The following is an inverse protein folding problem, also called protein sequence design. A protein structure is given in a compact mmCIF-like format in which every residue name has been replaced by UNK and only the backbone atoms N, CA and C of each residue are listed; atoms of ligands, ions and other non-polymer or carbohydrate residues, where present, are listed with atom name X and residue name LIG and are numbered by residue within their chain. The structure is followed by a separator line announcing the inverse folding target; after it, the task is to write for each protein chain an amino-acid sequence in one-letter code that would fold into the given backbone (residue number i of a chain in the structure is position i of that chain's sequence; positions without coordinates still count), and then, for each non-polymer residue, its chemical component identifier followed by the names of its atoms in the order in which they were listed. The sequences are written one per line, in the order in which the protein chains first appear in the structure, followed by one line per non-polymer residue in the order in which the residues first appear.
data_IF_333020923598
#
_entry.id   IF_333020923598
#
_cell.length_a   1.000
_cell.length_b   1.000
_cell.length_c   1.000
_cell.angle_alpha   90.00
_cell.angle_beta   90.00
_cell.angle_gamma   90.00
#
_symmetry.space_group_name_H-M   'P 1'
#
loop_
_entity.id
_entity.type
_entity.pdbx_description
1 polymer ?
#
# COMPACT_ATOMS: atom_id res chain seq x y z
N UNK A 1 -11.84 -5.18 85.20
CA UNK A 1 -10.96 -4.77 84.48
C UNK A 1 -10.99 -6.13 82.99
N UNK A 2 -11.37 -5.74 82.24
CA UNK A 2 -11.07 -6.52 80.48
C UNK A 2 -12.25 -6.04 79.80
N UNK A 3 -12.35 -4.91 78.75
CA UNK A 3 -12.80 -4.99 77.56
C UNK A 3 -11.15 -4.43 76.46
N UNK A 4 -10.88 -3.58 77.36
CA UNK A 4 -9.54 -2.93 76.08
C UNK A 4 -8.30 -3.58 75.22
N UNK A 5 -8.37 -4.70 75.67
CA UNK A 5 -7.05 -6.12 75.41
C UNK A 5 -8.06 -6.31 74.13
N UNK A 6 -9.48 -6.98 73.63
CA UNK A 6 -10.06 -7.77 72.90
C UNK A 6 -9.95 -6.56 71.21
N UNK A 7 -10.04 -5.30 71.75
CA UNK A 7 -10.63 -4.34 70.88
C UNK A 7 -9.07 -4.06 70.15
N UNK A 8 -7.98 -4.07 70.63
CA UNK A 8 -6.81 -3.72 69.80
C UNK A 8 -6.50 -4.88 69.45
N UNK A 9 -6.57 -6.50 69.81
CA UNK A 9 -6.54 -7.82 68.81
C UNK A 9 -7.37 -7.71 67.53
N UNK A 10 -8.52 -7.27 67.53
CA UNK A 10 -9.57 -7.00 66.41
C UNK A 10 -8.74 -6.08 65.58
N UNK A 11 -8.12 -4.87 65.75
CA UNK A 11 -7.63 -4.20 64.91
C UNK A 11 -6.09 -4.00 64.35
N UNK A 12 -5.47 -5.06 64.88
CA UNK A 12 -4.26 -5.83 64.36
C UNK A 12 -4.71 -7.04 63.13
N UNK A 13 -5.78 -7.53 63.31
CA UNK A 13 -6.06 -8.78 62.33
C UNK A 13 -6.42 -8.35 61.20
N UNK A 14 -7.54 -7.06 61.18
CA UNK A 14 -8.15 -5.99 60.32
C UNK A 14 -7.07 -5.40 59.24
N UNK A 15 -6.36 -4.90 59.89
CA UNK A 15 -5.26 -4.53 59.40
C UNK A 15 -4.19 -5.19 58.61
N UNK A 16 -3.38 -6.54 59.05
CA UNK A 16 -3.02 -7.53 58.01
C UNK A 16 -3.51 -8.16 57.38
N UNK A 17 -4.83 -8.39 57.21
CA UNK A 17 -5.50 -8.91 55.95
C UNK A 17 -5.67 -8.01 54.92
N UNK A 18 -6.22 -6.11 55.31
CA UNK A 18 -5.86 -5.42 54.28
C UNK A 18 -4.65 -5.23 53.43
N UNK A 19 -3.71 -5.15 54.55
CA UNK A 19 -1.69 -5.14 53.99
C UNK A 19 -1.91 -6.84 52.75
N UNK A 20 -2.22 -7.83 53.37
CA UNK A 20 -2.26 -9.43 52.70
C UNK A 20 -3.29 -9.09 51.19
N UNK A 21 -4.08 -8.45 51.50
CA UNK A 21 -5.22 -8.19 49.97
C UNK A 21 -4.57 -7.68 48.56
N UNK A 22 -3.86 -6.00 50.08
CA UNK A 22 -3.32 -5.05 49.06
C UNK A 22 -1.70 -5.86 48.14
N UNK A 23 -1.33 -6.48 49.12
CA UNK A 23 -0.30 -7.04 48.25
C UNK A 23 -0.50 -8.45 46.85
N UNK A 24 -1.65 -9.24 46.95
CA UNK A 24 -1.61 -9.84 46.56
C UNK A 24 -2.59 -9.23 44.95
N UNK A 25 -3.27 -8.28 45.06
CA UNK A 25 -3.63 -7.22 44.38
C UNK A 25 -2.78 -6.44 43.49
N UNK A 26 -1.79 -5.83 43.81
CA UNK A 26 -0.41 -5.38 43.59
C UNK A 26 0.12 -6.39 42.71
N UNK A 27 0.42 -8.11 42.81
CA UNK A 27 0.99 -8.99 42.20
C UNK A 27 -0.11 -9.28 41.08
N UNK A 28 -1.44 -9.51 41.32
CA UNK A 28 -2.23 -10.04 40.35
C UNK A 28 -2.25 -8.38 39.10
N UNK A 29 -2.06 -7.39 39.72
CA UNK A 29 -2.27 -6.61 39.00
C UNK A 29 -0.64 -6.51 37.62
N UNK A 30 0.29 -7.06 38.71
CA UNK A 30 1.91 -7.18 38.06
C UNK A 30 1.75 -8.19 37.22
N UNK A 31 1.25 -9.65 37.34
CA UNK A 31 0.77 -10.70 36.56
C UNK A 31 0.34 -10.40 35.34
N UNK A 32 -1.18 -9.69 35.82
CA UNK A 32 -1.81 -8.99 34.21
C UNK A 32 -1.14 -8.05 33.46
N UNK A 33 -0.38 -7.40 34.32
CA UNK A 33 0.94 -6.24 33.13
C UNK A 33 1.54 -6.79 32.54
N UNK A 34 2.47 -8.12 33.07
CA UNK A 34 2.87 -9.20 32.12
C UNK A 34 2.73 -10.14 31.51
N UNK A 35 1.27 -10.55 31.75
CA UNK A 35 0.37 -10.96 30.58
C UNK A 35 0.28 -10.07 29.40
N UNK A 36 0.04 -9.04 30.01
CA UNK A 36 -0.42 -7.71 28.88
C UNK A 36 0.86 -7.35 27.87
N UNK A 37 1.98 -7.86 28.14
CA UNK A 37 3.69 -7.59 28.07
C UNK A 37 4.22 -8.74 27.12
N UNK A 38 3.07 -9.89 27.27
CA UNK A 38 3.61 -11.17 25.69
C UNK A 38 2.95 -10.06 24.61
N UNK A 39 3.54 -9.31 24.31
CA UNK A 39 3.12 -8.21 23.27
C UNK A 39 3.58 -9.39 21.68
N UNK A 40 2.86 -9.20 20.72
CA UNK A 40 2.78 -9.76 19.53
C UNK A 40 4.15 -9.54 19.56
N UNK A 41 5.35 -11.00 19.37
CA UNK A 41 5.65 -10.89 18.71
C UNK A 41 6.07 -11.10 17.32
N UNK A 42 6.07 -9.90 16.48
CA UNK A 42 6.05 -9.82 15.52
C UNK A 42 6.98 -11.11 14.76
N UNK A 43 6.14 -11.63 14.07
CA UNK A 43 6.31 -13.73 13.89
C UNK A 43 7.54 -13.50 12.91
N UNK A 44 8.38 -13.07 12.65
CA UNK A 44 9.59 -13.05 11.74
C UNK A 44 9.19 -14.19 10.24
N UNK A 45 8.86 -13.40 9.33
CA UNK A 45 8.21 -13.93 8.06
C UNK A 45 9.36 -15.31 7.88
N UNK A 46 8.74 -16.52 7.72
CA UNK A 46 9.48 -18.19 8.24
C UNK A 46 9.97 -17.21 6.38
N UNK A 47 11.22 -17.77 5.98
CA UNK A 47 11.78 -17.91 4.70
C UNK A 47 11.81 -19.37 4.31
N UNK A 48 12.35 -20.47 4.91
CA UNK A 48 12.28 -21.94 4.30
C UNK A 48 11.32 -22.82 3.41
N UNK A 49 10.10 -21.96 3.51
CA UNK A 49 8.91 -22.65 2.69
C UNK A 49 8.90 -22.35 1.39
N UNK A 50 9.24 -20.46 1.71
CA UNK A 50 9.12 -19.46 0.29
C UNK A 50 10.20 -20.42 -0.93
N UNK A 51 11.63 -19.99 -0.20
CA UNK A 51 12.82 -20.81 -0.83
C UNK A 51 12.60 -21.77 -1.41
N UNK A 52 12.37 -22.94 -0.64
CA UNK A 52 11.96 -24.32 -1.17
C UNK A 52 10.97 -24.33 -2.47
N UNK A 53 9.65 -23.56 -2.52
CA UNK A 53 8.84 -23.67 -3.04
C UNK A 53 9.34 -22.75 -4.24
N UNK A 54 9.95 -21.49 -4.26
CA UNK A 54 10.41 -20.35 -5.71
C UNK A 54 11.91 -21.98 -6.35
N UNK A 55 12.79 -22.79 -5.64
CA UNK A 55 13.69 -23.57 -6.08
C UNK A 55 12.81 -24.90 -6.18
N UNK A 56 11.82 -24.95 -6.40
CA UNK A 56 11.46 -26.39 -6.79
C UNK A 56 10.35 -26.07 -8.24
N UNK A 57 10.88 -24.66 -9.02
CA UNK A 57 10.43 -24.28 -9.98
C UNK A 57 12.02 -23.66 -11.25
N UNK A 58 13.13 -24.33 -11.06
CA UNK A 58 13.99 -23.61 -11.56
C UNK A 58 13.89 -23.44 -13.20
N UNK A 59 13.06 -23.90 -14.25
CA UNK A 59 12.77 -23.87 -14.97
C UNK A 59 11.99 -22.30 -15.22
N UNK A 60 11.19 -22.16 -14.10
CA UNK A 60 10.51 -20.39 -13.90
C UNK A 60 11.15 -19.44 -13.40
N UNK A 61 12.28 -19.79 -12.51
CA UNK A 61 12.98 -19.16 -11.95
C UNK A 61 14.30 -18.32 -11.73
N UNK A 62 14.96 -19.27 -12.48
CA UNK A 62 16.65 -19.87 -12.14
C UNK A 62 16.93 -18.51 -13.16
N UNK A 63 16.33 -17.61 -14.36
CA UNK A 63 17.29 -16.57 -14.23
C UNK A 63 17.24 -15.27 -13.40
N UNK A 64 16.21 -15.34 -12.22
CA UNK A 64 16.05 -14.01 -11.57
C UNK A 64 16.92 -14.52 -10.28
N UNK A 65 17.25 -15.94 -9.67
CA UNK A 65 17.15 -16.63 -8.69
C UNK A 65 18.75 -17.02 -8.79
N UNK A 66 19.55 -17.34 -9.76
CA UNK A 66 20.51 -16.67 -9.60
C UNK A 66 21.63 -15.72 -9.55
N UNK A 67 20.83 -14.57 -9.55
CA UNK A 67 21.56 -13.26 -9.34
C UNK A 67 20.68 -12.36 -8.61
N UNK A 68 20.42 -12.48 -7.51
CA UNK A 68 19.49 -12.19 -6.58
C UNK A 68 20.07 -11.07 -6.08
N UNK A 69 21.12 -10.62 -5.94
CA UNK A 69 21.61 -9.39 -5.69
C UNK A 69 21.52 -8.15 -6.81
N UNK A 70 22.29 -8.60 -7.86
CA UNK A 70 21.49 -8.22 -8.81
C UNK A 70 20.46 -7.51 -9.22
N UNK A 71 19.20 -8.13 -9.19
CA UNK A 71 17.61 -8.46 -9.27
C UNK A 71 17.31 -7.76 -8.17
N UNK A 72 17.82 -7.45 -7.07
CA UNK A 72 17.56 -7.00 -5.89
C UNK A 72 15.75 -7.44 -5.47
N UNK A 73 15.60 -8.85 -5.41
CA UNK A 73 14.53 -9.49 -4.98
C UNK A 73 14.27 -9.50 -3.95
N UNK A 74 12.92 -9.18 -2.92
CA UNK A 74 12.42 -9.13 -2.07
C UNK A 74 10.76 -9.56 -2.29
N UNK A 75 10.08 -10.88 -1.94
CA UNK A 75 8.97 -11.24 -1.83
C UNK A 75 8.12 -11.45 -0.40
N UNK A 76 7.09 -11.27 -0.52
CA UNK A 76 6.04 -11.73 1.01
C UNK A 76 4.79 -11.97 0.24
N UNK A 77 4.76 -13.02 0.47
CA UNK A 77 3.43 -14.51 0.76
C UNK A 77 3.13 -14.19 1.91
N UNK A 78 1.43 -14.04 2.77
CA UNK A 78 0.95 -14.18 3.48
C UNK A 78 -0.20 -14.66 3.03
N UNK A 79 -0.42 -15.73 3.46
CA UNK A 79 -1.27 -17.15 3.79
C UNK A 79 -2.66 -17.18 4.25
N UNK A 80 -3.87 -16.75 4.05
CA UNK A 80 -4.99 -16.10 4.93
C UNK A 80 -5.73 -17.74 4.99
N UNK A 81 -6.04 -18.25 6.65
CA UNK A 81 -6.83 -19.41 6.85
C UNK A 81 -8.05 -18.31 7.49
N UNK A 82 -8.69 -19.58 7.69
CA UNK A 82 -10.60 -19.16 7.99
C UNK A 82 -10.67 -19.81 9.38
N UNK A 83 -11.32 -19.08 9.96
CA UNK A 83 -11.93 -20.30 11.58
C UNK A 83 -13.27 -20.59 11.36
N UNK A 84 -13.96 -21.07 11.91
CA UNK A 84 -15.63 -21.19 12.04
C UNK A 84 -16.32 -19.76 12.00
N UNK A 85 -15.78 -19.04 12.37
CA UNK A 85 -16.44 -17.30 11.99
C UNK A 85 -16.27 -16.37 11.26
N UNK A 86 -15.60 -17.37 10.40
CA UNK A 86 -14.48 -16.45 9.38
C UNK A 86 -13.63 -15.38 9.43
N UNK A 87 -13.43 -15.20 10.68
CA UNK A 87 -12.29 -14.31 11.11
C UNK A 87 -10.48 -15.09 10.03
N UNK A 88 -10.31 -14.34 9.47
CA UNK A 88 -9.23 -14.34 8.69
C UNK A 88 -7.56 -14.28 9.94
N UNK A 89 -7.18 -15.39 10.07
CA UNK A 89 -5.94 -15.91 9.97
C UNK A 89 -4.74 -15.42 9.45
N UNK A 90 -3.60 -14.28 9.49
CA UNK A 90 -2.62 -14.48 8.66
C UNK A 90 -1.11 -15.25 9.17
N UNK A 91 -0.74 -16.09 8.14
CA UNK A 91 0.96 -16.78 8.03
C UNK A 91 1.69 -15.92 7.04
N UNK A 92 2.66 -15.42 7.50
CA UNK A 92 3.74 -14.99 6.32
C UNK A 92 4.50 -15.57 6.13
N UNK A 93 5.35 -15.69 4.87
CA UNK A 93 6.18 -16.41 4.40
C UNK A 93 6.93 -15.37 3.68
N UNK A 94 8.34 -15.12 3.91
CA UNK A 94 9.74 -14.25 3.09
C UNK A 94 10.65 -14.63 1.86
N UNK A 95 11.63 -13.90 0.97
CA UNK A 95 12.25 -14.40 0.35
C UNK A 95 13.11 -13.05 0.66
N UNK A 96 14.03 -12.64 1.04
CA UNK A 96 15.16 -11.58 0.73
C UNK A 96 14.21 -10.48 1.33
N UNK A 97 13.02 -10.41 2.16
CA UNK A 97 12.38 -9.42 2.61
C UNK A 97 13.55 -8.14 3.75
N UNK A 98 13.93 -7.44 3.34
CA UNK A 98 14.83 -5.97 3.86
C UNK A 98 14.25 -4.66 4.16
N UNK A 99 13.30 -3.77 5.22
CA UNK A 99 12.83 -2.98 5.01
C UNK A 99 14.05 -2.03 5.06
N UNK A 100 14.88 -2.69 5.55
CA UNK A 100 16.32 -1.63 5.16
C UNK A 100 17.19 -1.50 3.81
N UNK A 101 17.05 -2.43 3.01
CA UNK A 101 16.88 -2.36 1.75
C UNK A 101 16.38 -1.46 1.43
N UNK A 102 16.76 -0.44 0.57
CA UNK A 102 15.54 0.60 -0.89
C UNK A 102 15.25 0.32 -1.79
N UNK A 103 14.90 0.29 -2.41
CA UNK A 103 14.11 -0.06 -3.82
C UNK A 103 13.42 1.62 -4.38
N UNK A 104 13.24 1.79 -5.21
CA UNK A 104 12.25 3.22 -5.80
C UNK A 104 11.05 2.31 -5.62
N UNK A 105 10.00 2.92 -5.07
CA UNK A 105 8.61 1.94 -4.65
C UNK A 105 7.77 2.82 -5.76
N UNK A 106 8.22 3.42 -6.82
CA UNK A 106 7.32 3.97 -8.10
C UNK A 106 5.92 4.40 -7.66
N UNK A 107 5.28 3.89 -8.60
CA UNK A 107 3.97 4.18 -8.14
C UNK A 107 2.89 3.40 -7.13
N UNK A 108 4.14 2.56 -6.25
CA UNK A 108 3.17 2.12 -5.37
C UNK A 108 3.12 2.70 -4.30
N UNK A 109 3.42 4.21 -4.11
CA UNK A 109 3.06 5.38 -3.38
C UNK A 109 1.31 5.68 -3.21
N UNK A 110 0.88 5.45 -4.30
CA UNK A 110 -0.50 6.42 -5.20
C UNK A 110 -1.47 5.40 -4.00
N UNK A 111 -1.50 4.12 -3.60
CA UNK A 111 -2.36 3.80 -2.55
C UNK A 111 -2.51 4.68 -1.38
N UNK A 112 -1.59 4.66 -0.96
CA UNK A 112 -1.53 5.17 0.47
C UNK A 112 -2.08 6.65 0.20
N UNK A 113 -1.58 7.51 -0.59
CA UNK A 113 -2.52 8.79 -1.19
C UNK A 113 -3.60 8.87 -1.17
N UNK A 114 -4.03 7.97 -2.07
CA UNK A 114 -5.54 8.13 -2.48
C UNK A 114 -6.28 7.70 -0.98
N UNK A 115 -5.79 6.58 -0.20
CA UNK A 115 -6.59 6.43 1.05
C UNK A 115 -6.75 7.47 2.07
N UNK A 116 -5.68 8.16 2.23
CA UNK A 116 -5.38 9.46 3.10
C UNK A 116 -5.82 10.74 2.22
N UNK A 117 -6.46 10.86 1.02
CA UNK A 117 -7.33 11.76 0.10
C UNK A 117 -8.74 11.82 0.77
N UNK A 118 -9.10 10.40 0.67
CA UNK A 118 -10.94 10.05 1.52
C UNK A 118 -10.48 10.13 2.74
N UNK A 119 -9.60 10.19 3.64
CA UNK A 119 -9.43 9.87 5.15
C UNK A 119 -9.75 11.67 5.27
N UNK A 120 -9.22 12.62 4.61
CA UNK A 120 -9.05 13.59 4.73
C UNK A 120 -10.45 14.44 4.55
N UNK A 121 -11.09 13.85 3.87
CA UNK A 121 -12.03 14.66 2.86
C UNK A 121 -13.10 14.03 4.41
N UNK A 122 -13.38 13.10 5.10
CA UNK A 122 -13.65 12.18 6.04
C UNK A 122 -13.64 13.33 7.59
N UNK A 123 -12.65 13.84 7.64
CA UNK A 123 -11.97 14.95 8.53
C UNK A 123 -12.32 16.03 8.43
N UNK A 124 -12.19 16.27 7.45
CA UNK A 124 -13.09 17.95 7.58
C UNK A 124 -14.30 17.96 7.56
N UNK A 125 -15.68 16.89 7.41
CA UNK A 125 -16.61 17.29 7.79
C UNK A 125 -17.56 18.19 7.68
N UNK A 126 -17.52 18.58 5.82
CA UNK A 126 -17.73 19.64 6.09
C UNK A 126 -19.22 19.31 4.83
N UNK A 127 -20.03 20.00 5.24
CA UNK A 127 -21.30 19.53 4.36
C UNK A 127 -20.99 19.81 2.82
N UNK A 128 -21.73 18.83 2.41
CA UNK A 128 -21.55 18.46 0.94
C UNK A 128 -20.15 18.47 0.41
N UNK A 129 -19.08 18.16 1.23
CA UNK A 129 -18.31 18.03 0.25
C UNK A 129 -17.98 16.23 0.45
N UNK A 130 -17.69 16.08 -0.59
CA UNK A 130 -17.69 14.31 -1.16
C UNK A 130 -16.50 14.40 -2.09
N UNK A 131 -15.90 13.04 -2.60
CA UNK A 131 -14.88 12.43 -3.47
C UNK A 131 -15.52 13.32 -4.83
N UNK A 132 -16.36 13.00 -4.38
CA UNK A 132 -17.53 13.89 -6.55
C UNK A 132 -17.51 15.40 -5.91
N UNK A 133 -17.09 16.09 -5.45
CA UNK A 133 -17.36 17.62 -5.50
C UNK A 133 -16.07 17.74 -6.90
N UNK A 134 -16.78 18.77 -7.59
CA UNK A 134 -15.17 19.58 -8.32
C UNK A 134 -14.04 19.80 -7.83
N UNK A 135 -13.09 19.60 -7.66
CA UNK A 135 -11.97 19.60 -7.47
C UNK A 135 -10.83 20.43 -8.17
N UNK A 136 -11.32 22.15 -8.38
CA UNK A 136 -10.19 22.81 -9.09
C UNK A 136 -9.28 22.76 -8.51
N UNK A 137 -7.72 22.84 -9.04
CA UNK A 137 -6.65 23.46 -8.88
C UNK A 137 -5.73 24.61 -9.50
N UNK A 138 -5.18 25.45 -9.13
CA UNK A 138 -4.50 26.37 -9.09
C UNK A 138 -3.38 26.24 -8.82
N UNK A 139 -2.07 27.07 -8.99
CA UNK A 139 -1.25 27.13 -9.24
C UNK A 139 -0.56 28.38 -7.75
N UNK A 140 0.85 28.37 -7.11
CA UNK A 140 0.99 29.49 -6.21
C UNK A 140 2.36 29.28 -6.10
N UNK A 141 3.33 28.63 -6.82
CA UNK A 141 4.76 28.05 -7.03
C UNK A 141 4.83 27.98 -8.39
N UNK A 142 6.30 28.31 -8.74
CA UNK A 142 6.92 27.86 -10.33
C UNK A 142 6.75 26.68 -10.69
N UNK A 143 6.81 26.58 -11.56
CA UNK A 143 6.39 25.01 -11.97
C UNK A 143 4.76 24.48 -12.02
N UNK A 144 4.10 24.74 -10.93
CA UNK A 144 2.98 23.76 -10.96
C UNK A 144 1.60 24.48 -11.59
N UNK A 145 1.10 23.47 -12.20
CA UNK A 145 0.14 23.22 -13.11
C UNK A 145 -1.10 23.39 -12.75
N UNK A 146 -2.51 23.98 -13.41
CA UNK A 146 -3.70 24.03 -12.87
C UNK A 146 -4.28 23.49 -13.65
N UNK A 147 -5.75 22.82 -12.94
CA UNK A 147 -6.31 21.76 -13.58
C UNK A 147 -7.73 22.52 -13.26
N UNK A 148 -8.74 22.68 -13.92
CA UNK A 148 -10.24 23.25 -14.21
C UNK A 148 -11.03 22.04 -15.06
N UNK A 149 -10.34 21.57 -16.03
CA UNK A 149 -11.32 20.19 -16.50
C UNK A 149 -10.69 18.94 -16.79
N UNK A 150 -11.76 18.08 -16.59
CA UNK A 150 -11.34 16.60 -17.28
C UNK A 150 -11.83 15.97 -17.33
N UNK A 151 -11.87 15.99 -19.45
CA UNK A 151 -12.45 15.42 -19.94
C UNK A 151 -12.93 13.88 -20.15
N UNK A 152 -11.89 13.04 -19.13
CA UNK A 152 -12.28 11.40 -18.67
C UNK A 152 -13.15 11.21 -17.63
N UNK A 153 -13.41 12.20 -17.26
CA UNK A 153 -14.76 12.41 -16.04
C UNK A 153 -15.95 12.34 -16.58
N UNK A 154 -16.99 11.77 -15.81
CA UNK A 154 -18.29 11.51 -16.36
C UNK A 154 -18.97 13.03 -16.76
N UNK A 155 -18.47 14.20 -15.66
CA UNK A 155 -19.01 15.63 -15.76
C UNK A 155 -18.20 16.23 -16.69
N UNK A 156 -16.86 15.78 -17.19
CA UNK A 156 -15.56 16.87 -17.53
C UNK A 156 -15.35 17.86 -16.75
N UNK A 157 -15.57 17.52 -15.01
CA UNK A 157 -14.68 18.10 -14.18
C UNK A 157 -13.04 17.70 -13.37
N UNK A 158 -12.86 17.46 -13.11
CA UNK A 158 -12.14 16.66 -11.99
C UNK A 158 -12.38 16.75 -10.44
N UNK A 159 -12.34 15.51 -10.18
CA UNK A 159 -12.48 15.37 -8.76
C UNK A 159 -11.56 14.36 -8.00
N UNK A 160 -11.49 14.18 -6.66
CA UNK A 160 -11.53 12.71 -5.58
C UNK A 160 -11.56 11.69 -6.24
N UNK A 161 -12.52 11.23 -6.78
CA UNK A 161 -13.21 10.33 -7.38
C UNK A 161 -12.78 10.12 -8.24
N UNK A 162 -12.34 10.76 -9.53
CA UNK A 162 -11.86 10.50 -10.86
C UNK A 162 -10.58 10.66 -10.84
N UNK A 163 -10.09 10.77 -9.77
CA UNK A 163 -8.13 10.75 -9.47
C UNK A 163 -8.27 9.67 -9.30
N UNK A 164 -8.75 9.03 -8.26
CA UNK A 164 -8.76 7.51 -7.58
C UNK A 164 -8.93 6.50 -8.78
N UNK A 165 -10.00 6.35 -9.23
CA UNK A 165 -10.31 5.64 -10.40
C UNK A 165 -9.01 5.50 -11.06
N UNK A 166 -8.59 6.78 -12.06
CA UNK A 166 -7.00 6.80 -13.04
C UNK A 166 -6.12 6.11 -11.90
N UNK A 167 -5.89 6.78 -11.06
CA UNK A 167 -4.76 5.59 -10.43
C UNK A 167 -4.62 4.09 -10.06
N UNK A 168 -5.93 3.57 -9.92
CA UNK A 168 -6.60 2.28 -9.59
C UNK A 168 -6.51 1.97 -10.58
N UNK A 169 -7.08 2.13 -12.15
CA UNK A 169 -7.05 1.36 -12.96
C UNK A 169 -5.51 1.40 -13.98
N UNK A 170 -5.34 2.51 -14.12
CA UNK A 170 -4.09 2.94 -15.24
C UNK A 170 -2.64 3.16 -14.65
N UNK A 171 -2.76 3.69 -12.79
CA UNK A 171 -1.47 4.04 -12.31
C UNK A 171 -1.60 5.68 -13.08
N UNK A 172 -2.18 5.72 -13.41
CA UNK A 172 -2.17 7.63 -13.77
C UNK A 172 -0.91 8.64 -12.86
N UNK A 173 0.14 9.08 -13.46
CA UNK A 173 0.97 10.11 -12.39
C UNK A 173 0.21 11.48 -12.28
N UNK A 174 -0.37 11.86 -12.86
CA UNK A 174 -1.13 13.36 -13.03
C UNK A 174 -2.05 13.47 -11.61
N UNK A 175 -2.99 12.24 -11.98
CA UNK A 175 -4.01 11.79 -10.58
C UNK A 175 -3.20 12.16 -9.43
N UNK A 176 -2.46 10.97 -9.11
CA UNK A 176 -1.57 10.80 -7.81
C UNK A 176 -1.53 12.22 -7.40
N UNK A 177 -0.23 13.32 -8.49
CA UNK A 177 0.17 14.52 -8.27
C UNK A 177 -1.24 14.99 -7.48
N UNK A 178 -2.24 15.17 -8.24
CA UNK A 178 -3.41 16.23 -7.97
C UNK A 178 -3.79 15.69 -6.22
N UNK A 179 -4.41 14.29 -6.02
CA UNK A 179 -4.07 13.93 -4.45
C UNK A 179 -3.00 14.38 -3.85
N UNK A 180 -1.35 14.07 -3.85
CA UNK A 180 -0.49 14.59 -3.13
C UNK A 180 -0.87 16.06 -2.83
N UNK A 181 -1.03 16.87 -3.30
CA UNK A 181 -1.25 18.12 -3.20
C UNK A 181 -2.43 18.48 -2.77
N UNK A 182 -3.64 18.05 -2.73
CA UNK A 182 -4.75 17.94 -1.94
C UNK A 182 -4.35 17.11 -0.17
N UNK A 183 -3.81 16.63 -0.24
CA UNK A 183 -3.26 16.03 1.20
C UNK A 183 -2.23 16.73 1.94
N UNK A 184 -1.08 16.95 1.01
CA UNK A 184 -0.14 17.38 1.39
C UNK A 184 0.83 16.97 2.47
N UNK A 185 2.37 17.53 1.71
CA UNK A 185 3.72 16.39 2.19
C UNK A 185 3.73 16.15 3.82
N UNK A 186 3.06 16.96 4.41
CA UNK A 186 2.94 16.94 5.93
C UNK A 186 1.85 16.04 6.75
N UNK A 187 0.83 16.37 5.79
CA UNK A 187 -0.05 15.52 6.43
C UNK A 187 -0.05 13.91 5.72
N UNK A 188 0.50 13.58 4.79
CA UNK A 188 0.95 12.31 4.15
C UNK A 188 1.61 11.72 5.67
N UNK A 189 3.19 12.06 5.95
CA UNK A 189 3.95 11.47 6.73
C UNK A 189 3.49 11.79 8.25
N UNK A 190 3.10 12.34 8.70
CA UNK A 190 1.82 12.39 9.99
C UNK A 190 0.71 11.55 9.74
N UNK A 191 0.69 11.27 9.08
CA UNK A 191 -0.68 9.78 9.04
C UNK A 191 0.34 8.40 8.69
N UNK A 192 1.18 8.19 7.98
CA UNK A 192 2.57 7.02 7.77
C UNK A 192 2.00 6.97 9.32
N UNK A 193 3.21 7.63 10.00
CA UNK A 193 3.61 7.70 11.57
C UNK A 193 2.20 6.70 12.50
N UNK A 194 1.12 7.79 12.19
CA UNK A 194 0.12 7.63 12.66
C UNK A 194 -0.20 6.14 12.63
N UNK A 195 0.36 5.54 11.59
CA UNK A 195 -0.48 4.08 11.09
C UNK A 195 0.55 2.84 11.55
N UNK A 196 1.68 3.48 12.16
CA UNK A 196 3.23 3.01 12.33
C UNK A 196 3.81 2.68 11.10
N UNK A 197 3.61 3.18 9.83
CA UNK A 197 4.31 2.72 8.62
C UNK A 197 5.83 3.15 8.85
N UNK A 198 6.64 2.76 9.47
CA UNK A 198 7.81 3.00 9.97
C UNK A 198 8.97 3.38 8.92
N UNK A 199 8.95 2.23 8.21
CA UNK A 199 10.30 2.27 6.44
C UNK A 199 9.65 3.15 5.42
N UNK A 200 8.32 3.47 6.09
CA UNK A 200 7.93 4.54 4.41
C UNK A 200 7.92 5.96 4.52
N UNK A 201 7.98 6.93 3.61
CA UNK A 201 8.30 8.38 3.20
C UNK A 201 7.82 9.01 2.19
N UNK A 202 7.00 9.53 1.84
CA UNK A 202 6.33 10.12 1.10
C UNK A 202 6.06 11.39 0.69
N UNK A 203 7.54 11.96 -0.41
CA UNK A 203 7.61 13.76 0.02
C UNK A 203 8.06 14.02 -1.68
N UNK A 204 7.37 13.50 -2.44
CA UNK A 204 7.78 13.63 -3.49
C UNK A 204 6.44 13.52 -4.46
N UNK A 205 6.40 14.16 -5.95
CA UNK A 205 5.10 13.95 -6.56
C UNK A 205 5.94 12.82 -7.76
N UNK A 206 5.11 12.56 -8.21
CA UNK A 206 5.84 11.27 -9.85
C UNK A 206 5.95 12.15 -11.04
N UNK A 207 7.04 11.47 -11.77
CA UNK A 207 7.33 11.90 -13.14
C UNK A 207 7.61 13.93 -13.27
N UNK A 208 7.17 14.01 -12.50
CA UNK A 208 7.67 15.64 -12.83
C UNK A 208 7.12 16.03 -11.35
N UNK A 209 8.99 16.76 -10.71
CA UNK A 209 9.42 17.12 -9.89
C UNK A 209 9.19 16.26 -8.51
N UNK A 210 9.84 15.11 -8.65
CA UNK A 210 9.78 14.25 -7.77
C UNK A 210 11.33 14.23 -6.46
N UNK A 211 11.87 15.27 -6.30
CA UNK A 211 12.37 15.68 -5.48
C UNK A 211 12.90 17.35 -5.49
N UNK A 212 13.73 17.31 -4.44
CA UNK A 212 14.29 19.09 -4.18
C UNK A 212 12.89 19.86 -3.84
N UNK A 213 12.86 21.29 -3.95
CA UNK A 213 12.09 22.16 -3.60
C UNK A 213 11.16 22.30 -3.90
N UNK A 214 10.27 21.67 -4.93
CA UNK A 214 9.29 22.04 -5.64
C UNK A 214 8.50 20.95 -5.02
N UNK A 215 8.64 20.17 -4.67
CA UNK A 215 7.98 18.78 -3.78
C UNK A 215 7.15 19.48 -2.26
N UNK A 216 8.05 20.16 -1.65
CA UNK A 216 7.66 21.13 -0.80
C UNK A 216 6.81 22.07 -0.78
N UNK A 217 5.88 22.21 -1.78
CA UNK A 217 4.86 23.72 -2.32
C UNK A 217 3.87 22.77 -2.45
N UNK A 218 2.56 22.61 -1.94
CA UNK A 218 1.39 22.58 -2.76
C UNK A 218 0.59 23.74 -3.76
N UNK A 219 -0.58 23.08 -4.18
CA UNK A 219 -1.00 24.28 -5.21
C UNK A 219 -2.54 24.59 -4.10
N UNK A 220 -2.96 25.56 -4.04
CA UNK A 220 -3.89 26.19 -4.24
C UNK A 220 -5.46 24.81 -4.25
N UNK A 221 -6.27 24.93 -3.60
CA UNK A 221 -7.67 23.84 -4.38
C UNK A 221 -8.60 24.60 -3.83
N UNK A 222 -9.57 24.41 -4.99
CA UNK A 222 -10.85 25.08 -4.39
C UNK A 222 -12.01 23.95 -4.78
N UNK A 223 -13.01 23.81 -3.83
CA UNK A 223 -13.93 22.52 -4.09
C UNK A 223 -15.29 23.20 -4.04
N UNK A 224 -15.81 22.39 -5.39
CA UNK A 224 -17.41 23.11 -5.51
C UNK A 224 -18.68 21.94 -5.28
N UNK A 225 -19.63 22.38 -4.97
CA UNK A 225 -20.57 21.31 -5.25
C UNK A 225 -21.83 22.44 -5.83
N UNK A 226 -22.52 22.31 -7.08
CA UNK A 226 -23.55 22.71 -7.88
C UNK A 226 -23.22 24.32 -8.22
N UNK A 227 -21.51 24.30 -8.11
CA UNK A 227 -21.32 25.94 -8.85
C UNK A 227 -20.97 26.87 -7.69
N UNK A 228 -21.41 26.16 -6.22
CA UNK A 228 -21.20 26.88 -5.22
C UNK A 228 -19.87 26.50 -4.67
N UNK A 229 -18.98 27.34 -4.22
CA UNK A 229 -17.70 26.95 -3.53
C UNK A 229 -18.00 26.83 -1.90
N UNK A 230 -17.49 25.49 -1.41
CA UNK A 230 -17.73 24.84 -0.24
C UNK A 230 -16.42 24.92 0.49
N UNK A 231 -15.26 24.96 0.33
CA UNK A 231 -14.17 24.61 0.74
C UNK A 231 -13.09 24.95 -0.07
N UNK A 232 -11.99 25.94 0.71
CA UNK A 232 -10.73 26.33 -0.12
C UNK A 232 -9.55 25.90 0.60
N UNK A 233 -8.81 25.17 -0.23
CA UNK A 233 -7.49 24.62 1.02
C UNK A 233 -6.22 25.41 0.22
N UNK A 234 -5.72 26.36 0.91
CA UNK A 234 -4.92 27.14 0.71
C UNK A 234 -3.05 26.90 -0.05
N UNK A 235 -2.61 27.19 -0.79
CA UNK A 235 -1.14 26.50 -0.88
C UNK A 235 -0.41 26.45 0.29
N UNK A 236 0.51 25.36 0.36
CA UNK A 236 1.12 25.17 1.77
C UNK A 236 2.62 25.16 1.64
N UNK A 237 3.26 25.28 2.31
CA UNK A 237 5.27 24.62 2.40
C UNK A 237 5.41 24.07 3.44
N UNK A 238 5.98 23.18 3.05
CA UNK A 238 6.36 22.17 4.10
C UNK A 238 7.89 21.91 3.94
N UNK A 239 8.69 22.78 4.99
CA UNK A 239 10.46 22.92 4.94
C UNK A 239 10.88 21.37 6.24
N UNK A 240 10.27 20.48 6.08
CA UNK A 240 10.58 19.46 7.38
C UNK A 240 11.19 18.22 6.33
N UNK A 241 12.34 18.27 7.07
CA UNK A 241 13.04 16.47 6.74
C UNK A 241 12.44 15.67 7.14
N UNK A 242 12.25 14.78 6.31
CA UNK A 242 11.82 13.04 6.55
C UNK A 242 13.44 12.06 6.37
N UNK A 243 14.27 12.16 6.89
CA UNK A 243 15.52 11.65 6.99
C UNK A 243 15.16 10.17 7.14
N UNK A 244 15.68 9.10 6.22
CA UNK A 244 15.81 7.65 6.16
C UNK A 244 17.33 7.23 5.85
N UNK A 245 17.64 6.23 6.51
CA UNK A 245 19.12 6.10 6.77
C UNK A 245 18.85 4.31 6.42
N UNK A 246 18.91 4.12 4.62
CA UNK A 246 18.69 3.11 4.29
C UNK A 246 19.50 2.85 3.35
N UNK A 247 20.54 1.16 3.55
CA UNK A 247 21.12 0.63 2.34
C UNK A 247 20.74 1.21 0.99
N UNK A 248 21.68 1.00 -0.46
CA UNK A 248 21.28 1.15 -1.14
C UNK A 248 20.48 2.43 -1.77
N UNK A 249 20.94 3.46 -1.28
CA UNK A 249 20.10 5.00 -2.14
C UNK A 249 20.71 5.56 -2.93
N UNK A 250 22.27 4.51 -3.00
CA UNK A 250 23.19 5.27 -4.70
C UNK A 250 23.18 4.02 -5.65
N UNK A 251 22.07 4.00 -6.95
CA UNK A 251 21.92 3.07 -7.66
C UNK A 251 22.51 3.59 -8.67
N UNK A 252 22.81 2.44 -9.48
CA UNK A 252 23.57 2.42 -11.02
C UNK A 252 24.63 2.91 -11.12
N UNK A 253 25.96 2.85 -12.25
CA UNK A 253 26.96 3.16 -12.22
C UNK A 253 26.80 4.62 -13.11
N UNK A 254 25.55 5.19 -13.88
CA UNK A 254 25.67 6.01 -14.50
C UNK A 254 23.98 6.57 -14.30
N UNK A 255 23.60 7.44 -14.75
CA UNK A 255 22.50 7.98 -15.23
C UNK A 255 22.07 9.22 -15.93
N UNK A 256 21.48 9.14 -16.72
CA UNK A 256 20.71 10.34 -17.85
C UNK A 256 19.83 11.33 -17.10
N UNK A 257 20.65 13.13 -17.00
CA UNK A 257 20.23 13.99 -16.23
C UNK A 257 18.99 14.54 -16.83
N UNK A 258 18.30 15.66 -16.85
CA UNK A 258 16.97 15.81 -16.88
C UNK A 258 17.57 16.77 -18.48
N UNK A 259 18.35 16.97 -18.81
CA UNK A 259 19.15 17.58 -20.17
C UNK A 259 19.45 16.15 -21.03
N UNK A 260 19.35 15.20 -20.66
CA UNK A 260 19.36 13.69 -21.23
C UNK A 260 21.22 13.18 -22.03
N UNK A 261 21.94 13.98 -20.94
CA UNK A 261 23.47 14.16 -21.15
C UNK A 261 23.91 12.84 -19.77
N UNK A 262 24.22 12.00 -20.48
CA UNK A 262 25.10 11.11 -19.19
C UNK A 262 26.25 11.49 -18.30
N UNK A 263 25.52 10.91 -17.00
CA UNK A 263 26.33 11.40 -15.69
C UNK A 263 26.91 10.16 -15.32
N UNK A 264 28.37 10.04 -15.58
CA UNK A 264 29.31 8.76 -14.65
C UNK A 264 29.37 8.71 -13.86
N UNK A 265 28.22 8.64 -12.85
CA UNK A 265 28.25 8.23 -11.17
C UNK A 265 26.97 7.80 -10.68
N UNK A 266 26.84 7.03 -9.63
CA UNK A 266 25.56 6.58 -9.20
C UNK A 266 24.70 7.72 -8.83
N UNK A 267 23.35 7.54 -9.19
CA UNK A 267 21.80 8.24 -8.96
C UNK A 267 21.72 8.56 -7.45
N UNK A 268 21.58 9.34 -7.07
CA UNK A 268 21.09 9.90 -5.77
C UNK A 268 19.55 9.44 -5.15
N UNK A 269 19.05 8.67 -4.64
CA UNK A 269 18.10 8.36 -3.96
C UNK A 269 17.14 9.13 -2.91
N UNK A 270 18.28 9.44 -2.32
CA UNK A 270 18.01 9.53 -0.71
C UNK A 270 17.12 10.95 -0.61
N UNK A 271 16.77 12.00 -1.18
CA UNK A 271 15.44 12.71 -1.42
C UNK A 271 14.33 12.36 -2.13
N UNK A 272 14.06 10.97 -2.09
CA UNK A 272 12.75 10.02 -3.30
C UNK A 272 11.99 9.70 -2.45
N UNK A 273 11.31 9.37 -2.85
CA UNK A 273 9.80 8.49 -1.78
C UNK A 273 10.50 7.23 -1.57
N UNK A 274 10.48 6.37 -0.34
CA UNK A 274 10.85 5.27 0.05
C UNK A 274 9.15 4.60 0.40
N UNK A 275 8.98 3.85 0.31
CA UNK A 275 7.95 2.64 1.00
C UNK A 275 8.26 1.49 0.60
N UNK A 276 9.17 0.07 2.09
CA UNK A 276 9.04 -0.66 2.07
C UNK A 276 7.93 -1.92 1.54
N UNK A 277 8.57 -2.68 1.20
CA UNK A 277 7.88 -3.70 0.79
C UNK A 277 6.88 -4.50 1.53
N UNK A 278 7.08 -4.68 3.15
CA UNK A 278 6.63 -5.01 4.32
C UNK A 278 5.30 -3.53 4.43
N UNK A 279 5.93 -2.62 4.54
CA UNK A 279 4.78 -1.58 4.83
C UNK A 279 3.27 -1.44 3.45
N UNK A 280 4.00 -1.75 2.52
CA UNK A 280 2.90 -1.77 1.51
C UNK A 280 2.11 -2.57 1.45
N UNK A 281 1.99 -4.28 2.10
CA UNK A 281 1.42 -4.99 2.20
C UNK A 281 0.62 -4.86 3.45
N UNK A 282 0.89 -4.32 4.60
CA UNK A 282 0.47 -3.62 5.90
C UNK A 282 -1.07 -2.72 5.44
N UNK A 283 -0.34 -1.53 4.53
CA UNK A 283 -1.67 -0.79 3.86
C UNK A 283 -2.36 -1.70 3.44
N UNK A 284 -2.10 -2.84 2.21
CA UNK A 284 -2.90 -3.37 1.67
C UNK A 284 -3.78 -3.80 2.90
N UNK A 285 -2.93 -5.11 3.67
CA UNK A 285 -3.77 -5.75 4.96
C UNK A 285 -4.71 -5.04 5.43
N UNK A 286 -4.50 -3.40 5.91
CA UNK A 286 -5.58 -2.81 6.80
C UNK A 286 -6.59 -2.34 6.12
N UNK A 287 -6.37 -2.14 4.67
CA UNK A 287 -7.33 -1.39 3.80
C UNK A 287 -8.57 -3.01 3.84
N UNK A 288 -7.69 -4.06 3.25
CA UNK A 288 -9.26 -5.09 2.85
C UNK A 288 -9.59 -6.29 4.28
N UNK A 289 -8.85 -6.03 5.45
CA UNK A 289 -9.30 -6.65 6.26
C UNK A 289 -8.92 -5.50 7.37
N UNK A 290 -10.12 -4.43 7.40
CA UNK A 290 -9.76 -3.32 8.71
C UNK A 290 -10.23 -3.91 9.90
N UNK A 291 -10.95 -5.24 10.52
CA UNK A 291 -11.88 -5.86 10.82
C UNK A 291 -10.37 -6.36 12.12
N UNK A 292 -9.66 -6.58 11.45
CA UNK A 292 -8.39 -7.51 12.51
C UNK A 292 -7.26 -6.21 12.85
N UNK A 293 -7.43 -5.12 12.75
CA UNK A 293 -7.04 -4.24 13.19
C UNK A 293 -7.77 -3.43 14.52
N UNK A 294 -7.28 -2.66 15.78
CA UNK A 294 -7.90 -2.27 16.79
C UNK A 294 -8.83 -0.62 16.09
N UNK A 295 -9.87 -0.11 16.35
CA UNK A 295 -10.10 0.68 15.70
C UNK A 295 -9.50 1.84 15.49
N UNK A 296 -8.17 2.17 16.53
CA UNK A 296 -8.05 3.43 16.15
C UNK A 296 -6.72 3.48 15.42
N UNK A 297 -6.16 1.82 14.71
CA UNK A 297 -5.56 1.58 13.73
C UNK A 297 -5.88 1.26 12.33
N UNK A 298 -7.23 2.10 12.07
CA UNK A 298 -8.00 1.56 10.98
C UNK A 298 -8.00 2.75 10.10
N UNK A 299 -8.02 2.70 9.15
CA UNK A 299 -8.19 3.76 8.04
C UNK A 299 -9.96 4.56 8.31
N UNK A 300 -9.78 5.87 8.33
CA UNK A 300 -10.93 6.99 8.82
C UNK A 300 -11.79 6.91 7.48
N UNK A 301 -12.26 5.50 6.89
CA UNK A 301 -12.82 5.32 5.43
C UNK A 301 -14.23 4.98 6.03
N UNK A 302 -15.21 5.60 5.41
CA UNK A 302 -16.76 5.22 5.49
C UNK A 302 -16.90 3.80 4.50
N UNK A 303 -17.69 3.00 4.59
CA UNK A 303 -18.13 1.80 3.99
C UNK A 303 -18.12 1.97 2.68
N UNK A 304 -18.67 2.90 2.01
CA UNK A 304 -18.80 3.66 0.57
C UNK A 304 -17.26 4.00 0.57
N UNK A 305 -16.59 4.70 0.68
CA UNK A 305 -15.21 4.66 0.48
C UNK A 305 -14.47 3.13 0.41
N UNK A 306 -14.41 2.29 1.52
CA UNK A 306 -13.96 0.88 1.03
C UNK A 306 -14.50 0.11 0.04
N UNK A 307 -15.81 -0.10 -0.31
CA UNK A 307 -16.10 -0.30 -1.15
C UNK A 307 -15.85 -0.02 -2.58
N UNK A 308 -15.84 1.61 -2.44
CA UNK A 308 -14.98 2.02 -3.80
C UNK A 308 -13.96 2.04 -4.34
N UNK A 309 -13.07 2.32 -3.27
CA UNK A 309 -11.62 1.62 -3.58
C UNK A 309 -11.46 -0.04 -3.79
N UNK A 310 -12.14 -0.83 -3.20
CA UNK A 310 -12.15 -1.96 -3.60
C UNK A 310 -12.58 -2.70 -4.87
N UNK A 311 -13.71 -2.31 -5.54
CA UNK A 311 -13.98 -2.30 -6.73
C UNK A 311 -12.89 -1.92 -7.87
N UNK A 312 -12.54 -0.40 -8.08
CA UNK A 312 -11.49 0.23 -8.67
C UNK A 312 -10.13 -0.94 -8.48
N UNK A 313 -9.80 -1.22 -7.76
CA UNK A 313 -8.72 -2.15 -7.26
C UNK A 313 -8.46 -2.94 -8.00
N UNK A 314 -10.13 -4.19 -8.05
CA UNK A 314 -10.18 -5.26 -8.90
C UNK A 314 -10.83 -5.25 -10.52
N UNK A 315 -11.09 -3.80 -10.78
CA UNK A 315 -11.32 -3.67 -11.69
C UNK A 315 -10.38 -3.65 -13.26
N UNK A 316 -10.72 -4.54 -14.22
CA UNK A 316 -9.40 -4.56 -15.42
C UNK A 316 -9.86 -3.37 -15.74
N UNK A 317 -8.92 -2.47 -16.14
CA UNK A 317 -9.21 -0.73 -17.24
C UNK A 317 -10.02 -0.75 -17.83
N UNK A 318 -9.96 -1.84 -18.87
CA UNK A 318 -11.07 -2.20 -20.23
C UNK A 318 -12.29 -2.21 -19.27
N UNK A 319 -12.89 -2.32 -18.47
CA UNK A 319 -14.21 -2.91 -17.99
C UNK A 319 -14.26 -1.77 -17.79
N UNK A 320 -13.96 -0.49 -17.57
CA UNK A 320 -14.73 0.47 -16.58
C UNK A 320 -15.22 1.56 -18.21
N UNK A 321 -15.96 2.51 -17.95
CA UNK A 321 -16.90 3.59 -18.72
C UNK A 321 -16.19 4.58 -18.98
N UNK A 322 -16.32 5.19 -18.00
CA UNK A 322 -15.66 6.77 -17.17
C UNK A 322 -14.50 6.19 -16.19
N UNK A 323 -13.75 7.19 -16.25
CA UNK A 323 -12.41 6.86 -17.40
C UNK A 323 -12.56 5.94 -18.17
N UNK A 324 -12.30 6.09 -20.13
CA UNK A 324 -12.67 4.99 -20.42
C UNK A 324 -11.39 4.62 -20.96
N UNK A 325 -10.86 3.01 -20.73
CA UNK A 325 -9.24 3.02 -21.73
C UNK A 325 -9.64 1.32 -22.51
N UNK A 326 -8.65 1.69 -23.28
CA UNK A 326 -9.04 0.31 -24.69
C UNK A 326 -7.48 0.27 -25.36
N UNK A 327 -8.10 -0.85 -25.90
CA UNK A 327 -6.71 -1.44 -26.94
C UNK A 327 -6.35 -0.57 -28.14
N UNK A 328 -5.52 -0.39 -28.04
CA UNK A 328 -4.15 -1.07 -28.02
C UNK A 328 -3.70 -0.69 -27.02
N UNK A 329 -3.62 0.27 -26.31
CA UNK A 329 -2.35 1.19 -25.00
C UNK A 329 -2.71 0.53 -23.81
N UNK A 330 -4.21 0.16 -23.49
CA UNK A 330 -4.86 -0.04 -22.26
C UNK A 330 -5.46 -1.55 -22.26
N UNK A 331 -5.05 -2.41 -21.59
CA UNK A 331 -5.49 -4.09 -21.79
C UNK A 331 -5.93 -4.49 -20.51
N UNK A 332 -6.25 -5.71 -20.46
CA UNK A 332 -7.49 -5.87 -18.98
C UNK A 332 -5.96 -6.19 -17.84
N UNK A 333 -4.79 -7.02 -18.47
CA UNK A 333 -3.98 -6.95 -17.43
C UNK A 333 -2.93 -6.37 -17.44
N UNK A 334 -3.01 -5.06 -17.79
CA UNK A 334 -2.37 -3.79 -17.77
C UNK A 334 -1.68 -3.45 -16.58
N UNK A 335 -2.20 -3.61 -16.07
CA UNK A 335 -1.95 -2.84 -14.36
C UNK A 335 -2.02 -4.07 -13.32
N UNK A 336 -1.59 -5.42 -13.95
CA UNK A 336 -1.56 -6.89 -13.25
C UNK A 336 -0.58 -7.62 -13.21
N UNK A 337 0.54 -7.44 -12.75
CA UNK A 337 2.02 -8.26 -12.80
C UNK A 337 1.82 -9.04 -12.16
N UNK A 338 1.40 -9.70 -11.06
CA UNK A 338 1.32 -10.36 -10.33
C UNK A 338 0.31 -11.36 -10.85
N UNK A 339 0.56 -12.44 -11.46
CA UNK A 339 -0.26 -13.93 -11.79
C UNK A 339 -0.55 -13.13 -13.41
N UNK A 340 -0.41 -12.07 -13.88
CA UNK A 340 -0.80 -11.79 -15.30
C UNK A 340 0.12 -11.45 -16.26
N UNK A 341 1.30 -10.53 -15.19
CA UNK A 341 2.72 -10.30 -15.63
C UNK A 341 2.35 -9.20 -16.91
N UNK A 342 1.29 -8.19 -16.32
CA UNK A 342 1.17 -7.15 -17.52
C UNK A 342 1.28 -7.21 -19.16
N UNK A 343 0.78 -8.74 -19.31
CA UNK A 343 0.82 -8.87 -20.47
C UNK A 343 -0.76 -8.90 -21.20
N UNK A 344 -0.53 -8.62 -22.65
CA UNK A 344 -1.45 -7.69 -23.62
C UNK A 344 -1.84 -8.66 -24.03
N UNK A 345 -1.74 -9.92 -23.76
CA UNK A 345 -2.62 -11.54 -24.56
C UNK A 345 -2.75 -11.92 -23.59
N UNK A 346 -2.69 -11.96 -22.56
CA UNK A 346 -3.24 -12.84 -21.38
C UNK A 346 -4.86 -13.12 -21.40
N UNK A 347 -5.10 -14.27 -21.38
CA UNK A 347 -6.19 -14.86 -21.06
C UNK A 347 -7.05 -14.44 -19.66
N UNK A 348 -7.75 -14.01 -19.79
CA UNK A 348 -8.45 -13.24 -18.03
C UNK A 348 -9.48 -14.52 -17.23
N UNK A 349 -8.88 -15.00 -16.67
CA UNK A 349 -10.46 -15.65 -15.56
C UNK A 349 -11.17 -14.94 -14.95
N UNK A 350 -12.11 -14.85 -15.26
CA UNK A 350 -13.42 -13.86 -14.71
C UNK A 350 -13.38 -14.39 -13.06
N UNK A 351 -13.65 -15.72 -12.74
CA UNK A 351 -13.55 -15.81 -11.46
C UNK A 351 -12.38 -15.39 -10.72
N UNK A 352 -11.12 -14.50 -10.84
CA UNK A 352 -10.34 -14.48 -10.22
C UNK A 352 -10.03 -13.05 -10.32
N UNK A 353 -9.70 -11.94 -9.07
CA UNK A 353 -9.85 -10.96 -9.06
C UNK A 353 -8.73 -10.63 -8.26
N UNK A 354 -7.70 -9.61 -8.81
CA UNK A 354 -6.98 -8.92 -8.21
C UNK A 354 -6.56 -7.64 -7.87
N UNK A 355 -6.60 -7.52 -5.69
CA UNK A 355 -6.70 -6.11 -5.57
C UNK A 355 -5.60 -5.76 -5.66
N UNK A 356 -4.77 -4.69 -6.31
CA UNK A 356 -3.44 -4.41 -6.20
C UNK A 356 -3.29 -2.66 -6.29
N UNK A 357 -1.86 -2.59 -6.26
CA UNK A 357 -1.69 -1.71 -6.64
C UNK A 357 0.51 -1.88 -7.08
N UNK A 358 0.75 -1.89 -8.52
CA UNK A 358 1.98 -1.84 -9.20
C UNK A 358 2.55 -0.50 -9.36
N UNK A 359 4.00 -0.83 -9.50
CA UNK A 359 4.38 0.12 -9.57
C UNK A 359 5.75 -0.40 -10.46
N UNK A 360 6.75 0.48 -11.57
CA UNK A 360 7.70 0.53 -12.21
C UNK A 360 8.36 1.86 -12.22
N UNK A 361 9.74 1.73 -12.35
CA UNK A 361 10.63 2.62 -12.63
C UNK A 361 11.94 2.42 -12.40
N UNK A 362 12.70 2.97 -13.03
CA UNK A 362 14.05 2.49 -12.99
C UNK A 362 14.25 1.34 -12.64
N UNK A 363 14.23 0.50 -13.49
CA UNK A 363 14.29 -0.92 -13.71
C UNK A 363 13.52 -2.18 -12.44
N UNK A 364 12.84 -1.35 -11.38
CA UNK A 364 12.17 -1.78 -10.51
C UNK A 364 10.59 -1.97 -11.70
N UNK A 365 10.48 -3.73 -10.85
CA UNK A 365 8.78 -3.78 -11.18
C UNK A 365 8.40 -4.23 -9.71
N UNK A 366 7.00 -4.03 -9.52
CA UNK A 366 6.79 -4.62 -8.05
C UNK A 366 5.13 -4.27 -8.00
N UNK A 367 4.68 -5.26 -7.71
CA UNK A 367 3.13 -5.52 -7.65
C UNK A 367 3.23 -5.89 -5.71
N UNK A 368 2.13 -5.25 -5.16
CA UNK A 368 1.18 -5.73 -3.94
C UNK A 368 -0.20 -5.91 -4.34
N UNK A 369 -0.47 -6.98 -3.60
CA UNK A 369 -1.70 -7.80 -4.57
C UNK A 369 -1.79 -8.76 -3.25
N UNK A 370 -4.07 -8.32 -3.51
CA UNK A 370 -4.86 -9.38 -2.66
C UNK A 370 -5.38 -10.51 -3.74
N UNK A 371 -5.43 -11.60 -4.18
CA UNK A 371 -5.79 -12.22 -4.66
C UNK A 371 -7.05 -13.09 -4.65
N UNK A 372 -8.11 -13.04 -5.25
CA UNK A 372 -9.43 -14.11 -5.06
C UNK A 372 -9.69 -14.61 -6.41
N UNK A 373 -9.74 -16.17 -5.90
CA UNK A 373 -10.52 -17.05 -6.77
C UNK A 373 -11.89 -17.48 -6.25
N UNK A 374 -13.26 -16.61 -6.80
CA UNK A 374 -14.37 -17.09 -6.75
C UNK A 374 -15.23 -18.36 -6.42
N UNK A 375 -14.41 -18.72 -7.22
CA UNK A 375 -14.86 -20.20 -7.80
C UNK A 375 -14.30 -21.73 -7.10
N UNK A 376 -12.63 -21.37 -6.28
CA UNK A 376 -12.06 -22.38 -5.78
C UNK A 376 -12.01 -21.77 -4.43
N UNK A 377 -12.79 -20.71 -4.34
CA UNK A 377 -12.63 -20.38 -2.49
C UNK A 377 -11.00 -20.26 -2.29
N UNK A 378 -10.22 -19.56 -3.06
CA UNK A 378 -8.86 -19.33 -2.77
C UNK A 378 -8.71 -17.63 -3.08
N UNK A 379 -7.92 -17.66 -1.38
CA UNK A 379 -7.65 -15.97 -1.10
C UNK A 379 -5.89 -16.02 -0.49
N UNK A 380 -4.98 -15.01 -0.96
CA UNK A 380 -4.43 -15.22 -0.30
C UNK A 380 -3.92 -13.62 -1.05
N UNK A 381 -2.43 -13.08 0.04
CA UNK A 381 -1.63 -11.45 -0.08
C UNK A 381 -0.48 -11.81 -0.96
N UNK A 382 -0.14 -11.52 -1.78
CA UNK A 382 1.54 -11.22 -2.39
C UNK A 382 1.50 -10.20 -2.69
N UNK A 383 3.38 -9.93 -2.39
CA UNK A 383 3.97 -8.50 -2.54
C UNK A 383 5.26 -8.81 -2.64
N UNK A 384 5.67 -8.82 -3.86
CA UNK A 384 7.10 -8.25 -4.77
C UNK A 384 7.44 -7.26 -5.53
N UNK A 385 9.39 -7.31 -5.53
CA UNK A 385 9.94 -6.37 -6.45
C UNK A 385 11.13 -7.34 -7.04
N UNK A 386 11.24 -6.76 -7.75
CA UNK A 386 12.31 -7.20 -8.91
C UNK A 386 12.74 -6.23 -9.62
N UNK A 387 14.45 -6.28 -9.81
CA UNK A 387 14.83 -5.03 -10.31
C UNK A 387 15.49 -5.76 -11.84
N UNK A 388 15.34 -4.89 -12.77
CA UNK A 388 16.43 -5.51 -14.15
C UNK A 388 16.92 -4.01 -14.88
N UNK A 389 17.95 -4.04 -15.07
CA UNK A 389 18.90 -2.89 -15.70
C UNK A 389 20.44 -3.08 -16.16
N UNK A 390 20.40 -4.29 -17.03
CA UNK A 390 21.58 -5.08 -17.24
C UNK A 390 22.56 -3.82 -18.06
N UNK A 391 22.65 -2.68 -18.46
CA UNK A 391 23.43 -1.86 -18.50
C UNK A 391 24.16 -1.04 -17.28
N UNK A 392 23.04 -1.07 -15.84
CA UNK A 392 23.26 -0.46 -15.06
C UNK A 392 23.37 1.34 -15.37
N UNK A 393 22.87 1.83 -16.34
CA UNK A 393 22.26 3.47 -16.56
C UNK A 393 21.15 3.38 -16.33
N UNK A 394 20.64 4.66 -15.33
CA UNK A 394 19.27 4.95 -14.93
C UNK A 394 19.01 6.01 -16.07
N UNK A 395 17.57 6.34 -15.90
CA UNK A 395 16.40 7.53 -16.65
C UNK A 395 17.05 6.91 -18.36
N UNK A 396 17.55 6.05 -18.89
CA UNK A 396 17.79 5.76 -20.36
C UNK A 396 16.95 5.10 -21.10
N UNK A 397 15.65 4.72 -20.10
CA UNK A 397 14.24 3.89 -20.58
C UNK A 397 14.86 2.22 -21.13
N UNK A 398 16.23 1.42 -20.68
CA UNK A 398 16.39 0.48 -21.57
C UNK A 398 16.32 -0.59 -19.99
N UNK A 399 15.43 -1.17 -19.63
CA UNK A 399 15.08 -1.91 -18.76
C UNK A 399 14.41 -3.48 -19.06
N UNK A 400 14.69 -4.27 -18.83
CA UNK A 400 14.42 -5.58 -19.15
C UNK A 400 12.89 -6.35 -18.37
N UNK A 401 12.08 -5.14 -18.25
CA UNK A 401 10.92 -5.38 -17.54
C UNK A 401 10.09 -6.85 -17.86
N UNK A 402 9.91 -6.28 -19.68
CA UNK A 402 9.58 -7.26 -20.54
C UNK A 402 9.73 -8.70 -20.88
N UNK A 403 11.39 -8.99 -20.84
CA UNK A 403 12.20 -10.20 -20.52
C UNK A 403 12.56 -10.90 -19.34
N UNK A 404 12.16 -9.76 -18.12
CA UNK A 404 12.88 -10.18 -16.56
C UNK A 404 11.56 -10.23 -15.81
N UNK A 405 11.44 -8.76 -15.36
CA UNK A 405 10.40 -9.07 -14.05
C UNK A 405 9.16 -9.58 -14.57
N UNK A 406 8.58 -8.78 -15.04
CA UNK A 406 7.05 -9.18 -15.72
C UNK A 406 6.63 -10.56 -15.83
N UNK A 407 7.94 -11.28 -16.36
CA UNK A 407 7.51 -12.78 -16.45
C UNK A 407 7.88 -13.37 -15.18
N UNK A 408 8.71 -13.01 -14.38
CA UNK A 408 9.16 -13.48 -13.33
C UNK A 408 7.86 -13.09 -12.39
N UNK A 409 7.01 -11.83 -11.92
CA UNK A 409 5.91 -11.73 -11.32
C UNK A 409 4.73 -12.65 -11.67
N UNK A 410 4.75 -12.71 -13.03
CA UNK A 410 3.99 -13.60 -13.53
C UNK A 410 3.64 -15.37 -13.08
N UNK A 411 4.57 -15.41 -13.33
CA UNK A 411 5.14 -16.81 -12.68
C UNK A 411 5.21 -16.94 -11.20
N UNK A 412 5.43 -16.08 -10.32
CA UNK A 412 5.16 -16.18 -9.05
C UNK A 412 3.82 -16.01 -8.59
N UNK A 413 2.97 -15.52 -9.08
CA UNK A 413 1.58 -14.97 -8.80
C UNK A 413 0.67 -16.42 -9.22
N UNK A 414 1.42 -17.51 -9.99
CA UNK A 414 0.78 -18.24 -10.77
C UNK A 414 1.16 -19.48 -10.06
N UNK A 415 2.45 -19.46 -9.54
CA UNK A 415 3.09 -20.85 -8.48
C UNK A 415 2.14 -20.67 -7.31
N UNK A 416 2.23 -19.52 -6.49
CA UNK A 416 1.77 -19.50 -5.41
C UNK A 416 0.20 -19.53 -5.12
N UNK A 417 -0.51 -19.17 -6.31
CA UNK A 417 -2.08 -20.02 -6.87
C UNK A 417 -2.06 -21.05 -6.67
N UNK A 418 -1.26 -22.15 -7.77
CA UNK A 418 -1.28 -23.54 -7.70
C UNK A 418 -0.99 -24.47 -6.25
N UNK A 419 -0.03 -23.67 -5.44
CA UNK A 419 0.03 -24.09 -3.89
C UNK A 419 -0.91 -23.87 -3.68
N UNK A 420 -1.98 -22.72 -3.68
CA UNK A 420 -2.91 -22.15 -2.87
C UNK A 420 -4.52 -22.89 -3.04
N UNK A 421 -4.53 -23.41 -4.11
CA UNK A 421 -5.17 -24.52 -4.87
C UNK A 421 -5.51 -25.94 -3.95
N UNK A 422 -3.46 -26.48 -4.15
CA UNK A 422 -3.59 -27.74 -3.92
C UNK A 422 -3.58 -27.66 -2.01
N UNK A 423 -3.65 -26.30 -1.52
CA UNK A 423 -3.48 -26.41 0.02
C UNK A 423 -5.05 -26.89 0.39
N UNK A 424 -4.55 -27.82 1.89
CA UNK A 424 -5.85 -28.02 2.65
C UNK A 424 -6.59 -26.91 3.59
N UNK A 425 -7.90 -26.63 3.22
CA UNK A 425 -8.21 -25.03 3.76
C UNK A 425 -9.50 -25.99 5.13
N UNK A 426 -8.99 -25.17 6.18
CA UNK A 426 -10.45 -25.90 7.25
C UNK A 426 -11.66 -25.50 7.27
N UNK A 427 -11.81 -23.99 6.89
CA UNK A 427 -13.03 -23.02 6.69
C UNK A 427 -12.71 -22.59 5.37
N UNK A 428 -13.76 -22.62 4.59
CA UNK A 428 -13.58 -22.02 3.04
C UNK A 428 -13.81 -20.28 3.36
N UNK A 429 -13.21 -19.56 2.83
CA UNK A 429 -13.61 -17.85 2.87
C UNK A 429 -14.94 -16.85 2.48
N UNK A 430 -15.39 -16.60 3.24
CA UNK A 430 -16.50 -15.84 2.31
C UNK A 430 -16.52 -14.49 1.68
N UNK A 431 -16.00 -14.89 0.62
CA UNK A 431 -15.12 -13.73 -0.15
C UNK A 431 -16.43 -12.37 -0.98
N UNK A 432 -17.71 -12.47 -0.54
CA UNK A 432 -18.95 -11.80 -1.07
C UNK A 432 -18.71 -10.25 -1.24
N UNK A 433 -17.93 -9.76 0.32
CA UNK A 433 -17.39 -8.63 0.62
C UNK A 433 -16.54 -7.50 -0.58
N UNK A 434 -15.64 -8.95 -1.29
CA UNK A 434 -15.11 -8.56 -2.81
C UNK A 434 -15.58 -8.73 -3.90
N UNK A 435 -17.05 -8.89 -4.02
CA UNK A 435 -17.74 -9.64 -5.27
C UNK A 435 -18.34 -8.04 -5.85
N UNK A 436 -17.93 -7.66 -6.84
CA UNK A 436 -18.50 -6.84 -7.38
C UNK A 436 -18.98 -7.15 -8.73
N UNK A 437 -19.93 -6.20 -9.25
CA UNK A 437 -20.64 -6.19 -10.61
C UNK A 437 -19.62 -5.38 -11.75
N UNK A 438 -19.07 -5.87 -12.08
CA UNK A 438 -17.91 -4.76 -13.45
C UNK A 438 -19.24 -4.72 -14.59
N UNK A 439 -18.59 -3.57 -15.77
CA UNK A 439 -19.41 -3.45 -16.66
C UNK A 439 -19.08 -4.45 -17.84
N UNK A 440 -20.16 -5.41 -18.28
CA UNK A 440 -19.51 -6.08 -19.23
C UNK A 440 -19.23 -5.78 -20.69
N UNK A 441 -18.10 -5.52 -21.48
CA UNK A 441 -17.19 -5.72 -22.48
C UNK A 441 -18.23 -5.46 -23.50
N UNK A 442 -18.22 -3.85 -24.13
CA UNK A 442 -19.07 -4.06 -25.24
C UNK A 442 -17.43 -3.97 -26.31
#
# INVERSE_FOLDING_TARGET
MKPKALQKYNKYLLTSNYITIFIMMKYCCILLLMMGALGSFAQHPDTVFLKGLLYSHPELFSGVLNHPAQNEIQILYTRIDRDKDNVPHFTSYSYHLNAHHYFYPASTVKLPTAIFALEKLNELRIKYLSRKSVMITDSAFAGQTKVKIDTSSSTGLPSIENYIKKILLVSDNDAYNRLYEFVGRAEINQKLKKYHLNNTRIVGRLAIGDAGESTKHTNPIDFYNDNKLIYQKPALYDASNYPMHLENMLQGKAYLDSSERLVNKPLDFSEKNVYSLADQQMVLKRLLFPETFPKKQRFNLTIDDYRFIYRYMSTFPTENTKPTYRRPEYFPAYCKFLFYGGDSTAVINPDIRIFNKVGDSYGYDIDNAYIVDFKNNVEFMLSAVVQSNEDGILNDNKYEYTTVCLPFLKNLGQVIYQYELKRPKKHLPHLTKFKFTYSKKQ
#
